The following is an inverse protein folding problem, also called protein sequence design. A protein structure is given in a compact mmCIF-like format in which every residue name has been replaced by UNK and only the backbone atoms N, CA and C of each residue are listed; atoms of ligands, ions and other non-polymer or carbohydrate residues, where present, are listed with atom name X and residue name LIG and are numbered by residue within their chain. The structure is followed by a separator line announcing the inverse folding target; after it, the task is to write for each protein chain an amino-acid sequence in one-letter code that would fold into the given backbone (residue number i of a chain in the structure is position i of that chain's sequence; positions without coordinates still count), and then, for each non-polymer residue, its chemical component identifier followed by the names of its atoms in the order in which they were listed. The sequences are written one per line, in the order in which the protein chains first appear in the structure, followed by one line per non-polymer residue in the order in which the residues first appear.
data_IF_782639710584
#
_entry.id   IF_782639710584
#
_cell.length_a   1.000
_cell.length_b   1.000
_cell.length_c   1.000
_cell.angle_alpha   90.00
_cell.angle_beta   90.00
_cell.angle_gamma   90.00
#
_symmetry.space_group_name_H-M   'P 1'
#
loop_
_entity.id
_entity.type
_entity.pdbx_description
1 polymer ?
#
# COMPACT_ATOMS: atom_id res chain seq x y z
N UNK A 1 -32.93 -25.36 60.65
CA UNK A 1 -33.34 -26.33 59.75
C UNK A 1 -32.87 -25.97 57.97
N UNK A 2 -31.60 -27.03 57.22
CA UNK A 2 -31.09 -26.65 56.36
C UNK A 2 -32.66 -27.47 55.20
N UNK A 3 -32.14 -27.06 53.99
CA UNK A 3 -33.16 -27.61 52.61
C UNK A 3 -32.08 -27.23 51.52
N UNK A 4 -30.68 -28.28 51.01
CA UNK A 4 -30.11 -27.84 50.14
C UNK A 4 -30.71 -28.76 48.78
N UNK A 5 -31.36 -27.96 47.66
CA UNK A 5 -31.72 -28.56 46.81
C UNK A 5 -30.20 -28.39 45.49
N UNK A 6 -29.51 -29.66 45.62
CA UNK A 6 -28.75 -29.85 44.62
C UNK A 6 -29.45 -30.10 43.01
N UNK A 7 -28.74 -28.81 41.95
CA UNK A 7 -29.33 -29.46 41.39
C UNK A 7 -28.46 -30.59 39.66
N UNK A 8 -28.99 -30.96 39.58
CA UNK A 8 -28.49 -32.60 38.81
C UNK A 8 -27.80 -31.72 37.66
N UNK A 9 -26.42 -32.29 37.55
CA UNK A 9 -25.62 -32.09 36.05
C UNK A 9 -25.85 -32.56 34.86
N UNK A 10 -26.28 -31.65 34.03
CA UNK A 10 -26.26 -32.21 32.74
C UNK A 10 -25.36 -32.76 32.21
N UNK A 11 -24.79 -33.96 31.68
CA UNK A 11 -24.20 -34.79 30.82
C UNK A 11 -24.44 -34.35 28.98
N UNK A 12 -23.58 -33.28 29.02
CA UNK A 12 -23.14 -32.73 27.30
C UNK A 12 -22.44 -34.20 26.73
N UNK A 13 -23.77 -34.16 25.99
CA UNK A 13 -23.67 -35.59 24.56
C UNK A 13 -22.38 -34.32 23.66
N UNK A 14 -21.14 -34.83 23.51
CA UNK A 14 -20.53 -35.42 22.51
C UNK A 14 -21.13 -35.33 20.97
N UNK A 15 -21.42 -34.57 20.74
CA UNK A 15 -21.88 -34.99 19.01
C UNK A 15 -20.76 -34.60 18.10
N UNK A 16 -20.23 -35.78 17.15
CA UNK A 16 -19.20 -35.04 16.60
C UNK A 16 -18.74 -33.62 15.50
N UNK A 17 -17.73 -33.56 16.11
CA UNK A 17 -17.18 -32.59 15.25
C UNK A 17 -17.00 -32.66 13.37
N UNK A 18 -17.82 -32.89 12.72
CA UNK A 18 -17.60 -33.15 11.52
C UNK A 18 -16.29 -31.93 11.01
N UNK A 19 -15.42 -32.75 10.74
CA UNK A 19 -14.36 -31.74 9.94
C UNK A 19 -15.00 -31.50 8.49
N UNK A 20 -15.53 -30.66 8.46
CA UNK A 20 -15.93 -29.58 6.99
C UNK A 20 -14.61 -29.02 6.50
N UNK A 21 -13.56 -29.85 6.38
CA UNK A 21 -12.86 -28.90 5.35
C UNK A 21 -12.87 -28.13 4.14
N UNK A 22 -13.46 -27.01 4.66
CA UNK A 22 -14.26 -25.97 3.52
C UNK A 22 -12.33 -25.51 3.02
N UNK A 23 -12.34 -26.05 2.27
CA UNK A 23 -11.74 -25.57 1.00
C UNK A 23 -11.45 -24.08 0.45
N UNK A 24 -12.98 -23.24 1.53
CA UNK A 24 -13.21 -22.18 0.99
C UNK A 24 -12.55 -21.05 2.06
N UNK A 25 -11.98 -21.30 2.83
CA UNK A 25 -11.03 -20.58 4.09
C UNK A 25 -10.32 -20.26 3.70
N UNK A 26 -9.20 -20.48 2.34
CA UNK A 26 -7.64 -19.85 2.34
C UNK A 26 -7.62 -18.84 1.48
N UNK A 27 -8.84 -17.87 0.68
CA UNK A 27 -8.09 -17.15 0.28
C UNK A 27 -9.02 -15.91 0.20
N UNK A 28 -8.48 -14.50 0.38
CA UNK A 28 -7.07 -14.11 0.12
C UNK A 28 -5.82 -14.61 1.07
N UNK A 29 -5.16 -14.68 0.43
CA UNK A 29 -3.78 -15.21 0.62
C UNK A 29 -3.00 -14.06 1.29
N UNK A 30 -2.40 -13.97 2.21
CA UNK A 30 -1.72 -12.86 3.12
C UNK A 30 -0.06 -13.40 4.01
N UNK A 31 0.37 -12.05 4.37
CA UNK A 31 1.76 -12.45 5.41
C UNK A 31 2.68 -11.57 4.45
N UNK A 32 3.88 -11.70 5.00
CA UNK A 32 4.86 -11.07 5.06
C UNK A 32 5.97 -11.88 3.77
N UNK A 33 5.42 -13.19 3.43
CA UNK A 33 6.25 -14.10 2.07
C UNK A 33 5.68 -13.28 1.16
N UNK A 34 3.93 -13.46 1.53
CA UNK A 34 3.53 -13.22 -0.21
C UNK A 34 3.76 -11.93 -0.34
N UNK A 35 3.54 -11.04 0.28
CA UNK A 35 4.07 -9.79 0.13
C UNK A 35 5.72 -9.69 -0.50
N UNK A 36 6.47 -10.31 -0.15
CA UNK A 36 8.04 -10.14 -0.67
C UNK A 36 7.89 -10.92 -2.20
N UNK A 37 7.11 -11.67 -2.17
CA UNK A 37 6.62 -12.40 -3.52
C UNK A 37 5.99 -12.01 -4.67
N UNK A 38 5.03 -11.41 -4.21
CA UNK A 38 4.70 -10.16 -4.90
C UNK A 38 5.33 -9.39 -5.18
N UNK A 39 6.20 -8.57 -4.67
CA UNK A 39 7.07 -7.66 -4.94
C UNK A 39 8.22 -7.95 -6.18
N UNK A 40 8.32 -9.45 -5.61
CA UNK A 40 9.48 -9.90 -6.42
C UNK A 40 8.87 -9.95 -8.18
N UNK A 41 7.96 -10.93 -8.05
CA UNK A 41 7.33 -11.33 -9.38
C UNK A 41 6.56 -9.71 -10.10
N UNK A 42 6.12 -8.57 -9.48
CA UNK A 42 6.01 -7.58 -9.85
C UNK A 42 7.42 -6.92 -10.76
N UNK A 43 8.28 -7.20 -10.02
CA UNK A 43 9.53 -6.95 -10.81
C UNK A 43 9.93 -7.46 -12.23
N UNK A 44 9.74 -8.61 -12.59
CA UNK A 44 9.95 -9.34 -13.57
C UNK A 44 9.55 -8.48 -15.27
N UNK A 45 8.19 -8.47 -14.99
CA UNK A 45 7.56 -7.49 -16.22
C UNK A 45 8.29 -6.20 -16.00
N UNK A 46 8.61 -5.41 -14.64
CA UNK A 46 9.48 -3.98 -15.27
C UNK A 46 10.88 -4.30 -15.48
N UNK A 47 11.77 -4.96 -15.18
CA UNK A 47 12.95 -5.51 -15.85
C UNK A 47 13.00 -5.93 -17.08
N UNK A 48 11.98 -6.54 -17.85
CA UNK A 48 11.83 -6.90 -19.26
C UNK A 48 11.44 -5.55 -19.65
N UNK A 49 10.57 -5.22 -19.47
CA UNK A 49 10.29 -3.41 -19.75
C UNK A 49 11.44 -2.57 -20.48
N UNK A 50 12.51 -2.60 -19.09
CA UNK A 50 13.64 -1.99 -18.94
C UNK A 50 14.63 -2.49 -20.08
N UNK A 51 14.98 -3.78 -20.58
CA UNK A 51 15.29 -4.85 -21.37
C UNK A 51 15.15 -4.20 -22.85
N UNK A 52 13.77 -4.18 -23.25
CA UNK A 52 12.91 -3.76 -24.39
C UNK A 52 13.51 -2.56 -24.64
N UNK A 53 13.21 -1.03 -23.47
CA UNK A 53 13.20 0.00 -23.79
C UNK A 53 14.71 0.71 -23.78
N UNK A 54 15.81 0.03 -23.56
CA UNK A 54 16.85 0.84 -22.96
C UNK A 54 17.70 0.98 -23.75
N UNK A 55 17.42 0.08 -25.29
CA UNK A 55 18.03 -0.04 -26.77
C UNK A 55 17.15 1.53 -27.71
N UNK A 56 16.08 1.67 -27.29
CA UNK A 56 15.61 2.89 -27.94
C UNK A 56 15.24 4.15 -27.36
N UNK A 57 15.91 4.39 -25.94
CA UNK A 57 14.99 5.38 -25.17
C UNK A 57 16.24 5.85 -24.17
N UNK A 58 17.48 5.01 -24.23
CA UNK A 58 18.17 5.46 -23.04
C UNK A 58 18.57 4.47 -22.06
N UNK A 59 19.57 4.29 -21.23
CA UNK A 59 19.22 3.13 -20.36
C UNK A 59 19.10 4.15 -18.90
N UNK A 60 19.53 5.17 -18.52
CA UNK A 60 19.38 5.80 -17.62
C UNK A 60 17.47 6.29 -17.40
N UNK A 61 16.90 6.51 -18.68
CA UNK A 61 15.46 6.52 -18.60
C UNK A 61 14.87 5.42 -18.49
N UNK A 62 15.31 4.65 -19.02
CA UNK A 62 14.46 2.96 -19.02
C UNK A 62 14.41 2.35 -17.54
N UNK A 63 15.86 2.46 -16.88
CA UNK A 63 15.59 2.39 -15.66
C UNK A 63 14.77 2.87 -14.73
N UNK A 64 14.55 4.28 -14.84
CA UNK A 64 13.97 5.43 -14.17
C UNK A 64 12.25 5.15 -14.11
N UNK A 65 11.86 4.72 -15.33
CA UNK A 65 10.63 4.07 -16.04
C UNK A 65 10.34 3.09 -15.32
N UNK A 66 11.12 1.88 -15.65
CA UNK A 66 10.61 0.11 -14.75
C UNK A 66 11.25 0.52 -13.18
N UNK A 67 11.60 1.03 -12.76
CA UNK A 67 11.65 1.62 -11.16
C UNK A 67 11.03 1.89 -10.74
N UNK A 68 10.44 3.05 -11.41
CA UNK A 68 8.52 3.94 -11.32
C UNK A 68 7.27 2.99 -10.98
N UNK A 69 7.52 2.40 -12.22
CA UNK A 69 6.07 1.06 -12.11
C UNK A 69 6.59 0.00 -11.10
N UNK A 70 7.82 -0.42 -10.90
CA UNK A 70 8.24 -1.19 -9.65
C UNK A 70 7.70 -0.93 -8.12
N UNK A 71 8.34 0.48 -7.75
CA UNK A 71 7.90 1.26 -7.26
C UNK A 71 5.96 1.44 -6.53
N UNK A 72 5.31 2.01 -7.50
CA UNK A 72 3.97 1.43 -7.70
C UNK A 72 3.58 0.20 -7.27
N UNK A 73 4.03 -0.71 -8.04
CA UNK A 73 3.48 -2.04 -7.93
C UNK A 73 3.76 -2.31 -6.55
N UNK A 74 5.00 -2.06 -5.65
CA UNK A 74 5.06 -2.56 -4.35
C UNK A 74 4.14 -2.04 -3.78
N UNK A 75 4.27 -0.29 -4.00
CA UNK A 75 3.44 0.39 -2.59
C UNK A 75 2.28 -0.49 -2.77
N UNK A 76 1.11 -0.95 -3.79
CA UNK A 76 -0.06 -1.35 -3.98
C UNK A 76 0.34 -2.81 -3.36
N UNK A 77 1.25 -3.54 -3.32
CA UNK A 77 1.81 -5.03 -2.56
C UNK A 77 1.56 -4.55 -1.01
N UNK A 78 1.80 -3.67 -0.83
CA UNK A 78 2.33 -3.56 0.73
C UNK A 78 0.88 -2.73 1.19
N UNK A 79 -0.02 -2.02 0.72
CA UNK A 79 -0.73 -1.66 1.26
C UNK A 79 -2.23 -2.40 0.89
N UNK A 80 -2.28 -3.40 -0.02
CA UNK A 80 -3.75 -3.95 0.05
C UNK A 80 -2.93 -5.43 -0.13
N UNK A 81 -1.72 -6.23 0.35
CA UNK A 81 -2.05 -7.45 1.10
C UNK A 81 -1.67 -7.52 2.46
N UNK A 82 -2.68 -8.09 3.48
CA UNK A 82 -2.50 -8.04 4.65
C UNK A 82 -1.42 -8.51 5.30
N UNK A 83 -0.89 -8.08 6.49
CA UNK A 83 0.49 -8.63 6.87
C UNK A 83 -0.12 -10.24 7.54
N UNK A 84 -0.99 -10.79 8.08
CA UNK A 84 -1.44 -11.71 8.84
C UNK A 84 -2.22 -13.10 7.20
N UNK A 85 -2.75 -14.07 7.81
CA UNK A 85 -3.62 -14.17 7.01
C UNK A 85 -5.31 -13.50 7.22
N UNK A 86 -5.58 -13.54 6.19
CA UNK A 86 -6.65 -12.60 5.91
C UNK A 86 -8.13 -13.37 5.73
N UNK A 87 -9.10 -13.26 6.85
CA UNK A 87 -9.98 -14.26 6.98
C UNK A 87 -10.96 -14.29 5.72
N UNK A 88 -11.02 -13.34 4.43
CA UNK A 88 -11.61 -13.59 3.03
C UNK A 88 -12.23 -12.34 3.39
N UNK A 89 -12.19 -11.88 2.08
CA UNK A 89 -13.32 -10.77 1.44
C UNK A 89 -14.49 -10.64 2.06
N UNK A 90 -14.42 -9.44 2.52
CA UNK A 90 -15.97 -8.83 3.22
C UNK A 90 -16.00 -7.57 3.07
N UNK A 91 -16.99 -7.18 2.85
CA UNK A 91 -17.15 -6.03 1.82
C UNK A 91 -17.65 -4.66 3.36
N UNK A 92 -17.13 -3.68 2.85
CA UNK A 92 -17.53 -2.57 4.02
C UNK A 92 -18.99 -2.43 4.69
N UNK A 93 -19.79 -2.36 4.50
CA UNK A 93 -21.07 -2.73 4.94
C UNK A 93 -21.18 -3.47 6.10
N UNK A 94 -19.98 -4.21 6.36
CA UNK A 94 -19.93 -5.64 7.22
C UNK A 94 -18.97 -4.65 7.86
N UNK A 95 -18.42 -3.58 7.87
CA UNK A 95 -17.88 -3.07 8.92
C UNK A 95 -18.29 -2.11 9.80
N UNK A 96 -18.02 -2.27 11.57
CA UNK A 96 -18.12 -0.97 12.15
C UNK A 96 -18.32 0.72 11.81
N UNK A 97 -16.90 0.67 11.06
CA UNK A 97 -16.48 2.15 10.46
C UNK A 97 -16.64 2.32 9.05
N UNK A 98 -18.32 2.87 8.94
CA UNK A 98 -18.48 3.31 7.29
C UNK A 98 -17.75 4.16 6.82
N UNK A 99 -17.59 5.29 7.25
CA UNK A 99 -16.75 6.27 6.95
C UNK A 99 -15.29 6.81 7.27
N UNK A 100 -14.54 7.33 5.76
CA UNK A 100 -13.73 7.53 6.10
C UNK A 100 -13.44 9.21 6.96
N UNK A 101 -12.33 8.88 7.92
CA UNK A 101 -11.75 10.29 9.11
C UNK A 101 -11.62 11.03 8.20
N UNK A 102 -11.96 12.00 7.77
CA UNK A 102 -11.29 13.69 7.69
C UNK A 102 -10.51 14.14 9.13
N UNK A 103 -10.50 13.94 10.23
CA UNK A 103 -9.74 14.59 11.03
C UNK A 103 -8.03 14.41 10.86
N UNK A 104 -7.10 15.30 10.29
CA UNK A 104 -5.78 15.33 10.42
C UNK A 104 -5.27 14.93 11.59
N UNK A 105 -4.73 14.02 11.56
CA UNK A 105 -3.66 13.83 12.68
C UNK A 105 -4.30 12.83 14.03
N UNK A 106 -5.73 12.18 13.37
CA UNK A 106 -6.58 11.06 14.13
C UNK A 106 -6.27 11.27 15.39
N UNK A 107 -7.12 9.97 15.95
CA UNK A 107 -7.15 9.86 17.52
C UNK A 107 -6.15 8.81 17.39
N UNK A 108 -5.16 8.46 16.38
CA UNK A 108 -3.69 8.16 16.78
C UNK A 108 -3.12 8.41 18.03
N UNK A 109 -2.24 8.07 19.28
CA UNK A 109 -1.70 8.37 19.70
C UNK A 109 -0.10 8.74 19.30
N UNK A 110 -0.32 8.92 17.94
CA UNK A 110 0.90 9.40 17.56
C UNK A 110 0.96 10.71 16.90
N UNK A 111 0.08 11.72 17.32
CA UNK A 111 -0.21 12.94 16.85
C UNK A 111 0.15 13.52 15.66
N UNK A 112 0.56 14.93 15.17
CA UNK A 112 0.68 15.71 14.49
C UNK A 112 1.53 15.02 13.35
N UNK A 113 2.99 15.13 14.47
CA UNK A 113 3.67 14.69 13.44
C UNK A 113 4.56 13.55 12.97
N UNK A 114 4.68 13.69 11.20
CA UNK A 114 5.20 12.32 11.00
C UNK A 114 5.93 11.60 11.31
N UNK A 115 6.74 11.89 12.09
CA UNK A 115 8.23 11.45 12.75
C UNK A 115 8.17 10.58 14.10
N UNK A 116 7.13 11.08 14.84
CA UNK A 116 6.58 10.34 15.91
C UNK A 116 5.95 9.19 15.77
N UNK A 117 5.44 8.55 14.78
CA UNK A 117 4.40 7.84 14.53
C UNK A 117 5.19 6.94 13.55
N UNK A 118 5.22 5.28 14.21
CA UNK A 118 5.82 4.17 12.62
C UNK A 118 5.03 4.44 11.53
N UNK A 119 3.72 4.54 11.49
CA UNK A 119 3.07 3.91 10.25
C UNK A 119 2.75 5.28 9.54
N UNK A 120 2.30 6.56 9.96
CA UNK A 120 2.99 7.74 9.31
C UNK A 120 4.18 7.79 8.68
N UNK A 121 5.41 7.40 9.21
CA UNK A 121 6.50 7.54 8.90
C UNK A 121 6.65 6.61 7.42
N UNK A 122 6.57 5.21 7.82
CA UNK A 122 5.87 4.02 6.85
C UNK A 122 5.22 4.65 5.72
N UNK A 123 4.24 5.16 5.36
CA UNK A 123 3.29 6.24 4.55
C UNK A 123 4.08 6.97 3.76
N UNK A 124 4.76 7.59 4.63
CA UNK A 124 5.87 9.15 3.60
C UNK A 124 6.95 8.55 2.81
N UNK A 125 7.53 7.38 3.37
CA UNK A 125 8.88 6.73 3.24
C UNK A 125 8.66 6.00 1.93
N UNK A 126 7.37 5.02 2.07
CA UNK A 126 7.15 4.41 0.81
C UNK A 126 7.02 5.03 -0.81
N UNK A 127 6.56 6.26 -0.33
CA UNK A 127 6.28 7.06 -1.72
C UNK A 127 7.59 8.13 -2.32
N UNK A 128 8.50 8.11 -1.70
CA UNK A 128 9.93 9.04 -2.01
C UNK A 128 10.69 8.55 -3.18
N UNK A 129 10.62 6.77 -3.36
CA UNK A 129 11.26 6.73 -4.09
C UNK A 129 9.98 6.89 -5.66
N UNK A 130 8.90 6.78 -5.45
CA UNK A 130 7.74 7.02 -5.93
C UNK A 130 7.92 8.26 -6.97
N UNK A 131 8.19 9.29 -5.95
CA UNK A 131 8.27 11.26 -6.41
C UNK A 131 9.53 10.75 -6.87
N UNK A 132 10.31 10.24 -6.55
CA UNK A 132 11.73 11.09 -6.93
C UNK A 132 12.37 10.13 -8.64
N UNK A 133 11.49 9.36 -9.00
CA UNK A 133 11.53 8.43 -10.14
C UNK A 133 10.45 8.69 -10.76
N UNK A 134 9.73 9.43 -9.93
CA UNK A 134 8.77 10.60 -11.69
C UNK A 134 9.57 11.66 -12.38
N UNK A 135 10.20 12.22 -11.14
CA UNK A 135 11.08 13.01 -12.28
C UNK A 135 11.82 13.14 -12.78
N UNK A 136 12.29 11.88 -12.52
CA UNK A 136 13.39 11.27 -13.53
C UNK A 136 12.95 10.67 -14.85
N UNK A 137 11.87 10.06 -14.68
CA UNK A 137 10.87 9.75 -15.93
C UNK A 137 10.71 11.25 -16.72
N UNK A 138 9.99 12.29 -15.98
CA UNK A 138 9.41 13.38 -16.83
C UNK A 138 10.32 14.44 -17.35
N UNK A 139 11.58 14.25 -16.67
CA UNK A 139 12.80 15.22 -17.43
C UNK A 139 12.68 15.32 -17.97
N UNK A 140 12.87 14.41 -19.03
CA UNK A 140 13.35 13.90 -20.79
C UNK A 140 12.65 14.97 -20.95
N UNK A 141 11.34 15.58 -21.28
CA UNK A 141 10.80 16.23 -22.33
C UNK A 141 10.46 17.47 -21.35
N UNK A 142 10.25 18.67 -22.54
CA UNK A 142 10.98 20.42 -22.46
C UNK A 142 9.61 20.55 -21.26
N UNK A 143 8.46 20.40 -21.35
CA UNK A 143 6.77 19.70 -20.51
C UNK A 143 7.27 19.53 -19.18
N UNK A 144 8.18 19.26 -18.76
CA UNK A 144 8.73 18.57 -17.39
C UNK A 144 7.91 19.71 -16.33
N UNK A 145 8.06 20.83 -16.71
CA UNK A 145 7.75 21.77 -15.73
C UNK A 145 6.20 22.02 -15.01
N UNK A 146 5.53 21.18 -16.44
CA UNK A 146 4.03 21.12 -15.80
C UNK A 146 3.74 19.61 -15.73
N UNK A 147 4.29 18.53 -16.49
CA UNK A 147 3.80 17.73 -16.43
C UNK A 147 4.37 16.98 -14.64
N UNK A 148 5.37 17.27 -13.93
CA UNK A 148 5.55 16.86 -12.69
C UNK A 148 4.97 17.36 -11.67
N UNK A 149 4.35 18.34 -11.95
CA UNK A 149 3.26 18.86 -10.63
C UNK A 149 1.86 18.25 -11.03
N UNK A 150 1.57 17.46 -12.13
CA UNK A 150 0.45 16.66 -12.77
C UNK A 150 0.55 15.31 -12.14
N UNK A 151 2.01 15.06 -12.47
CA UNK A 151 2.53 13.48 -11.84
C UNK A 151 2.46 13.40 -10.80
N UNK A 152 3.00 14.46 -9.93
CA UNK A 152 2.64 14.41 -8.25
C UNK A 152 0.98 14.45 -8.12
N UNK A 153 0.16 15.21 -8.42
CA UNK A 153 -1.21 14.85 -8.47
C UNK A 153 -1.87 13.43 -8.81
N UNK A 154 -1.24 12.63 -9.78
CA UNK A 154 -1.72 11.28 -10.05
C UNK A 154 -0.92 10.21 -8.62
N UNK A 155 0.15 10.70 -8.45
CA UNK A 155 0.64 9.96 -7.04
C UNK A 155 -0.44 10.25 -5.79
N UNK A 156 -1.16 11.28 -5.96
CA UNK A 156 -2.40 11.82 -4.60
C UNK A 156 -3.11 10.84 -5.05
N UNK A 157 -3.74 10.23 -6.11
CA UNK A 157 -4.77 10.38 -6.55
C UNK A 157 -4.59 8.44 -6.64
N UNK A 158 -3.64 7.98 -6.87
CA UNK A 158 -3.19 6.38 -6.29
C UNK A 158 -3.42 6.10 -4.67
N UNK A 159 -2.90 6.95 -4.11
CA UNK A 159 -3.07 7.15 -2.88
C UNK A 159 -4.94 7.28 -2.38
N UNK A 160 -5.21 8.15 -2.98
CA UNK A 160 -7.04 7.86 -2.38
C UNK A 160 -7.21 6.72 -3.07
N UNK A 161 -7.01 6.05 -4.40
CA UNK A 161 -7.10 5.09 -5.11
C UNK A 161 -7.05 3.89 -3.76
N UNK A 162 -6.17 3.51 -2.97
CA UNK A 162 -5.39 3.06 -1.77
C UNK A 162 -6.21 3.30 -1.17
N UNK A 163 -6.79 4.23 -0.35
CA UNK A 163 -7.66 3.97 0.64
C UNK A 163 -8.82 4.10 0.90
N UNK A 164 -9.83 4.51 -0.79
CA UNK A 164 -10.84 3.61 -0.98
C UNK A 164 -11.13 2.17 -1.25
N UNK A 165 -9.73 1.48 -1.78
CA UNK A 165 -9.93 -0.06 -1.65
C UNK A 165 -9.97 -0.81 -0.39
N UNK A 166 -9.03 0.11 0.66
CA UNK A 166 -9.02 -0.48 1.87
C UNK A 166 -10.57 -0.55 2.85
N UNK A 167 -10.91 0.60 2.14
CA UNK A 167 -12.44 1.08 2.69
C UNK A 167 -13.52 -0.01 1.93
N UNK A 168 -13.15 -0.44 0.84
CA UNK A 168 -14.28 -1.39 0.29
C UNK A 168 -13.96 -3.02 0.75
N UNK A 169 -12.52 -3.51 1.10
CA UNK A 169 -12.30 -4.19 1.20
C UNK A 169 -11.48 -4.57 3.09
N UNK A 170 -12.80 -4.88 3.60
CA UNK A 170 -12.44 -5.08 5.28
C UNK A 170 -11.67 -6.06 6.04
N UNK A 171 -11.40 -6.92 4.77
CA UNK A 171 -10.30 -7.84 5.44
C UNK A 171 -9.31 -7.11 5.93
N UNK A 172 -8.89 -5.73 5.23
CA UNK A 172 -7.32 -4.95 5.42
C UNK A 172 -6.42 -4.66 6.73
N UNK A 173 -8.53 -4.76 7.40
CA UNK A 173 -8.43 -4.52 9.00
C UNK A 173 -7.73 -2.76 9.40
N UNK A 174 -8.22 -1.95 8.03
CA UNK A 174 -7.65 0.07 8.11
C UNK A 174 -9.40 0.51 8.07
N UNK A 175 -8.86 1.29 8.15
CA UNK A 175 -10.21 2.85 8.64
C UNK A 175 -9.40 3.18 7.18
N UNK A 176 -10.32 4.13 6.22
CA UNK A 176 -9.88 5.25 5.29
C UNK A 176 -9.29 6.36 6.18
N UNK A 177 -8.21 6.96 6.00
CA UNK A 177 -7.86 8.15 6.67
C UNK A 177 -7.25 9.30 6.09
N UNK A 178 -7.56 10.36 5.79
CA UNK A 178 -7.07 11.33 5.13
C UNK A 178 -5.43 11.94 5.63
N UNK A 179 -5.20 11.44 6.52
CA UNK A 179 -3.73 11.50 7.13
C UNK A 179 -2.74 10.59 6.52
N UNK A 180 -3.39 9.27 5.70
CA UNK A 180 -2.37 8.41 5.48
C UNK A 180 -2.36 9.65 3.68
N UNK A 181 -3.28 9.58 3.02
CA UNK A 181 -2.96 10.36 1.60
C UNK A 181 -1.96 11.64 1.49
N UNK A 182 -2.45 12.59 3.15
CA UNK A 182 -1.52 13.16 3.10
C UNK A 182 0.11 13.33 3.72
N UNK A 183 0.35 11.88 4.09
CA UNK A 183 1.55 11.23 4.57
C UNK A 183 1.97 11.01 3.39
N UNK A 184 1.63 10.32 2.26
CA UNK A 184 1.69 9.39 0.94
C UNK A 184 1.91 10.74 0.38
N UNK A 185 1.46 11.85 -0.15
CA UNK A 185 1.71 12.84 -0.91
C UNK A 185 2.66 13.92 -0.10
N UNK A 186 2.91 13.49 0.91
CA UNK A 186 4.39 14.84 1.59
C UNK A 186 5.00 13.72 1.51
N UNK A 187 5.57 12.47 1.57
CA UNK A 187 6.68 11.91 0.63
C UNK A 187 6.73 11.51 -0.14
N UNK A 188 5.85 11.49 -1.64
CA UNK A 188 6.19 11.95 -2.86
C UNK A 188 6.34 13.38 -3.37
N UNK A 189 6.07 14.34 -2.30
CA UNK A 189 6.94 15.30 -2.88
C UNK A 189 8.10 15.89 -2.48
N UNK A 190 8.77 15.15 -1.18
CA UNK A 190 9.90 15.19 -0.58
C UNK A 190 10.98 14.20 -1.68
N UNK A 191 10.26 13.50 -2.25
CA UNK A 191 10.56 12.44 -3.69
C UNK A 191 10.62 13.21 -4.35
N UNK A 192 9.83 13.72 -4.90
CA UNK A 192 10.02 15.13 -5.96
C UNK A 192 11.42 15.83 -6.22
N UNK A 193 11.78 16.57 -4.59
CA UNK A 193 12.79 17.03 -4.53
C UNK A 193 14.09 16.33 -4.37
N UNK A 194 14.33 15.06 -3.85
CA UNK A 194 15.29 14.30 -3.86
C UNK A 194 15.30 14.13 -6.02
N UNK A 195 14.42 14.03 -6.56
CA UNK A 195 14.58 13.43 -7.77
C UNK A 195 15.48 14.82 -8.76
N UNK A 196 14.31 15.70 -8.42
CA UNK A 196 15.25 17.69 -8.96
C UNK A 196 17.08 17.13 -8.45
N UNK A 197 17.15 17.28 -7.24
CA UNK A 197 18.88 17.14 -6.88
C UNK A 197 19.35 15.89 -7.86
N UNK A 198 19.10 14.89 -8.43
CA UNK A 198 19.44 13.54 -8.74
C UNK A 198 19.51 14.13 -10.43
N UNK A 199 19.14 14.87 -10.83
CA UNK A 199 18.60 15.50 -11.95
C UNK A 199 20.62 15.61 -12.67
N UNK A 200 21.01 16.12 -12.51
CA UNK A 200 22.76 16.83 -12.96
C UNK A 200 23.50 15.52 -12.97
N UNK A 201 23.16 14.06 -11.98
CA UNK A 201 23.80 12.78 -12.04
C UNK A 201 23.08 12.17 -12.47
N UNK A 202 21.82 11.90 -12.79
CA UNK A 202 21.28 10.62 -13.60
C UNK A 202 21.50 10.93 -15.21
N UNK A 203 20.99 12.48 -15.85
CA UNK A 203 21.02 12.48 -16.68
C UNK A 203 19.99 11.99 -17.59
N UNK A 204 18.29 11.96 -17.62
CA UNK A 204 17.89 10.84 -18.28
C UNK A 204 17.25 11.19 -19.98
N UNK A 205 17.94 12.48 -20.22
CA UNK A 205 18.01 12.80 -21.13
C UNK A 205 19.04 12.36 -22.67
N UNK A 206 20.10 11.80 -21.87
CA UNK A 206 21.14 11.25 -22.21
C UNK A 206 20.78 10.19 -23.07
N UNK A 207 21.43 9.93 -24.06
CA UNK A 207 20.78 8.46 -25.04
C UNK A 207 22.26 7.54 -24.54
#
# INVERSE_FOLDING_TARGET
MAGGRRSPQGRGSTTGRGCATTLGAVFPVGGVGVMLLGIAVAGVPCLALVAVLRRRTGAAWAWSLGLLLWSLATIGVLTLIPTDGAPGVVYADERFYNSCSFDYGGPAPEGFWIVSGGQRLLNAVIFVPSGALLVLVLARWRSARWTIPVGLLGLGLVSVGIEATQQVLSRLDRSCDVTDVVDNLTGAAIGVLVGLALLPIVRPWRR
#
